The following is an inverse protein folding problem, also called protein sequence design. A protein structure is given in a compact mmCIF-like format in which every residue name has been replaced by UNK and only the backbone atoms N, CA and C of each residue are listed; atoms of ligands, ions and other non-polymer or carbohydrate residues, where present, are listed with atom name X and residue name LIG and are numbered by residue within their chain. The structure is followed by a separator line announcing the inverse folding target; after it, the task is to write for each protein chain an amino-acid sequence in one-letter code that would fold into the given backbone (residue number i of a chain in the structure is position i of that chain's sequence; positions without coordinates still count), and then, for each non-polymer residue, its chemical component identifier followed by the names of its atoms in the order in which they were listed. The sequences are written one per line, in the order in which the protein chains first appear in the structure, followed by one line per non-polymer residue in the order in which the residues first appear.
data_IF_057650643998
#
_entry.id   IF_057650643998
#
_cell.length_a   1.000
_cell.length_b   1.000
_cell.length_c   1.000
_cell.angle_alpha   90.00
_cell.angle_beta   90.00
_cell.angle_gamma   90.00
#
_symmetry.space_group_name_H-M   'P 1'
#
loop_
_entity.id
_entity.type
_entity.pdbx_description
1 polymer ?
#
# COMPACT_ATOMS: atom_id res chain seq x y z
N UNK A 1 38.13 -34.01 -3.43
CA UNK A 1 37.42 -32.84 -2.90
C UNK A 1 37.28 -33.65 -1.63
N UNK A 2 38.18 -32.87 -0.22
CA UNK A 2 37.73 -33.42 1.03
C UNK A 2 36.80 -33.17 1.53
N UNK A 3 35.76 -34.20 2.09
CA UNK A 3 34.46 -33.59 2.55
C UNK A 3 34.13 -33.09 4.11
N UNK A 4 34.83 -32.01 4.13
CA UNK A 4 35.62 -31.55 5.45
C UNK A 4 33.77 -30.64 5.79
N UNK A 5 33.57 -29.82 5.02
CA UNK A 5 32.41 -28.57 5.13
C UNK A 5 31.15 -29.38 5.08
N UNK A 6 30.35 -29.97 5.81
CA UNK A 6 29.02 -30.99 5.83
C UNK A 6 28.35 -30.12 6.89
N UNK A 7 26.99 -30.23 6.38
CA UNK A 7 25.84 -29.06 7.12
C UNK A 7 25.48 -30.72 8.07
N UNK A 8 24.83 -29.84 9.14
CA UNK A 8 24.23 -30.96 10.75
C UNK A 8 22.79 -31.15 10.52
N UNK A 9 22.38 -32.54 9.44
CA UNK A 9 21.45 -33.00 9.67
C UNK A 9 20.63 -33.69 10.92
N UNK A 10 21.16 -33.72 12.02
CA UNK A 10 21.01 -34.01 13.52
C UNK A 10 21.65 -33.25 14.35
N UNK A 11 20.37 -32.61 15.19
CA UNK A 11 21.24 -31.52 16.17
C UNK A 11 21.90 -32.60 17.44
N UNK A 12 22.70 -32.02 18.64
CA UNK A 12 23.36 -32.62 19.28
C UNK A 12 22.10 -32.34 20.75
N UNK A 13 21.74 -33.56 20.56
CA UNK A 13 21.14 -33.64 21.77
C UNK A 13 21.64 -33.97 23.11
N UNK A 14 20.86 -32.86 24.42
CA UNK A 14 21.38 -33.38 25.77
C UNK A 14 21.65 -34.72 26.17
N UNK A 15 22.15 -35.38 26.73
CA UNK A 15 22.92 -36.89 27.31
C UNK A 15 23.53 -36.74 28.18
N UNK A 16 24.47 -37.14 28.55
CA UNK A 16 24.99 -37.50 29.84
C UNK A 16 26.53 -36.55 30.35
N UNK A 17 26.90 -35.19 29.65
CA UNK A 17 27.35 -34.01 29.66
C UNK A 17 27.14 -32.90 30.25
N UNK A 18 27.61 -32.32 31.49
CA UNK A 18 27.49 -30.62 32.09
C UNK A 18 25.57 -30.82 32.74
N UNK A 19 25.38 -31.54 33.64
CA UNK A 19 23.65 -31.65 33.84
C UNK A 19 22.74 -32.31 33.44
N UNK A 20 22.91 -33.78 32.71
CA UNK A 20 22.71 -34.57 32.41
C UNK A 20 22.28 -35.66 33.32
N UNK A 21 21.93 -36.78 32.82
CA UNK A 21 21.61 -37.67 33.53
C UNK A 21 22.43 -38.34 34.18
N UNK A 22 23.61 -38.69 33.94
CA UNK A 22 24.90 -39.16 34.70
C UNK A 22 26.20 -38.07 34.99
N UNK A 23 25.02 -36.62 35.42
CA UNK A 23 26.15 -35.63 35.79
C UNK A 23 27.17 -36.34 36.84
N UNK A 24 28.69 -36.14 36.38
CA UNK A 24 29.64 -35.94 37.67
C UNK A 24 29.68 -34.39 37.69
N UNK A 25 30.11 -34.09 38.93
CA UNK A 25 30.34 -32.47 39.41
C UNK A 25 31.91 -32.29 39.19
N UNK A 26 32.03 -31.33 38.31
CA UNK A 26 33.43 -31.13 37.83
C UNK A 26 33.68 -30.09 38.58
N UNK A 27 35.02 -29.39 38.97
CA UNK A 27 35.42 -28.08 39.50
C UNK A 27 35.49 -26.82 39.31
N UNK A 28 35.45 -27.10 37.44
CA UNK A 28 35.33 -26.06 36.96
C UNK A 28 33.66 -24.74 36.99
N UNK A 29 34.19 -23.64 37.02
CA UNK A 29 32.85 -23.04 37.21
C UNK A 29 33.03 -21.82 36.59
N UNK A 30 31.87 -21.26 35.79
CA UNK A 30 31.93 -20.11 35.02
C UNK A 30 31.47 -18.86 35.52
N UNK A 31 32.19 -17.78 35.45
CA UNK A 31 31.51 -16.41 35.84
C UNK A 31 30.31 -16.10 36.05
N UNK A 32 29.16 -16.70 35.13
CA UNK A 32 27.91 -17.02 34.82
C UNK A 32 27.25 -17.77 36.07
N UNK A 33 27.87 -18.57 36.91
CA UNK A 33 27.48 -19.96 37.16
C UNK A 33 27.55 -19.23 39.45
N UNK A 34 28.17 -17.65 38.84
CA UNK A 34 28.08 -17.21 40.24
C UNK A 34 26.58 -16.74 41.00
N UNK A 35 26.43 -16.42 42.09
CA UNK A 35 25.37 -16.08 42.63
C UNK A 35 25.03 -14.35 42.42
N UNK A 36 23.72 -14.03 41.42
CA UNK A 36 23.76 -12.91 41.30
C UNK A 36 22.34 -12.73 41.51
N UNK A 37 21.10 -13.66 41.44
CA UNK A 37 19.88 -13.21 41.70
C UNK A 37 19.70 -14.14 42.73
N UNK A 38 19.79 -14.47 44.30
CA UNK A 38 19.47 -15.60 44.85
C UNK A 38 17.91 -15.84 45.30
N UNK A 39 17.07 -13.92 45.21
CA UNK A 39 15.61 -14.29 45.85
C UNK A 39 15.09 -13.92 44.59
N UNK A 40 13.93 -14.86 44.15
CA UNK A 40 13.02 -14.64 43.37
C UNK A 40 12.07 -13.46 43.79
N UNK A 41 11.35 -12.70 43.14
CA UNK A 41 10.38 -11.82 43.41
C UNK A 41 8.96 -12.49 43.11
N UNK A 42 8.39 -12.76 44.25
CA UNK A 42 6.77 -12.68 44.26
C UNK A 42 6.15 -11.80 43.87
N UNK A 43 4.32 -12.18 43.06
CA UNK A 43 3.94 -11.61 43.00
C UNK A 43 3.38 -10.69 44.07
N UNK A 44 2.95 -9.45 44.32
CA UNK A 44 2.11 -9.22 45.42
C UNK A 44 0.81 -9.01 45.08
N UNK A 45 0.04 -9.08 46.57
CA UNK A 45 -1.25 -9.39 46.13
C UNK A 45 -2.33 -8.55 45.89
N UNK A 46 -1.67 -7.48 45.32
CA UNK A 46 -2.23 -6.19 44.72
C UNK A 46 -1.61 -6.74 42.53
N UNK A 47 -1.13 -7.57 42.50
CA UNK A 47 -0.82 -7.70 41.39
C UNK A 47 -1.38 -9.09 41.38
N UNK A 48 -1.67 -10.19 42.09
CA UNK A 48 -2.36 -10.90 41.62
C UNK A 48 -3.90 -10.80 41.35
N UNK A 49 -4.12 -11.30 40.17
CA UNK A 49 -5.02 -11.21 38.76
C UNK A 49 -6.00 -12.55 39.36
N UNK A 50 -7.03 -12.35 40.47
CA UNK A 50 -8.53 -13.69 40.35
C UNK A 50 -8.87 -13.75 38.52
N UNK A 51 -9.41 -15.25 38.21
CA UNK A 51 -9.89 -15.58 37.37
C UNK A 51 -10.84 -15.00 36.67
N UNK A 52 -11.41 -14.15 37.78
CA UNK A 52 -12.73 -13.13 37.48
C UNK A 52 -12.52 -12.13 37.29
N UNK A 53 -11.46 -11.30 37.62
CA UNK A 53 -10.42 -9.86 36.97
C UNK A 53 -10.07 -10.09 36.29
N UNK A 54 -9.22 -11.43 35.11
CA UNK A 54 -8.50 -11.96 34.01
C UNK A 54 -9.63 -11.99 33.10
N UNK A 55 -11.15 -12.56 33.70
CA UNK A 55 -12.54 -12.24 32.32
C UNK A 55 -13.03 -11.23 32.06
N UNK A 56 -13.54 -10.04 33.23
CA UNK A 56 -13.23 -9.05 33.13
C UNK A 56 -12.77 -8.40 31.94
N UNK A 57 -11.03 -8.30 32.71
CA UNK A 57 -10.04 -7.66 31.63
C UNK A 57 -10.39 -7.97 30.11
N UNK A 58 -10.56 -9.42 29.69
CA UNK A 58 -10.36 -9.92 28.19
C UNK A 58 -11.74 -9.21 28.04
N UNK A 59 -12.78 -9.01 28.21
CA UNK A 59 -14.15 -8.87 28.17
C UNK A 59 -14.23 -7.85 27.89
N UNK A 60 -13.38 -6.48 28.44
CA UNK A 60 -13.56 -4.99 28.47
C UNK A 60 -12.37 -4.79 27.05
N UNK A 61 -11.48 -5.48 27.12
CA UNK A 61 -10.45 -5.34 25.86
C UNK A 61 -11.07 -5.93 24.84
N UNK A 62 -12.07 -6.92 24.55
CA UNK A 62 -12.70 -7.08 23.35
C UNK A 62 -14.12 -5.84 23.43
N UNK A 63 -14.43 -5.23 24.28
CA UNK A 63 -15.25 -4.01 24.15
C UNK A 63 -14.64 -3.09 23.23
N UNK A 64 -13.45 -2.93 24.16
CA UNK A 64 -12.87 -1.74 23.59
C UNK A 64 -12.14 -1.75 21.91
N UNK A 65 -12.13 -3.20 21.72
CA UNK A 65 -11.54 -3.22 20.50
C UNK A 65 -12.45 -2.50 19.73
N UNK A 66 -11.93 -1.95 19.06
CA UNK A 66 -12.43 -0.79 17.72
C UNK A 66 -13.50 -2.05 17.45
N UNK A 67 -14.95 -2.02 16.82
CA UNK A 67 -15.38 -2.61 15.90
C UNK A 67 -15.09 -2.72 14.74
N UNK A 68 -14.54 -3.55 14.15
CA UNK A 68 -13.96 -3.62 12.90
C UNK A 68 -14.27 -2.94 12.01
N UNK A 69 -13.74 -1.46 11.53
CA UNK A 69 -13.92 -0.60 10.80
C UNK A 69 -13.66 -1.51 9.54
N UNK A 70 -14.99 -1.69 8.98
CA UNK A 70 -15.63 -2.21 7.30
C UNK A 70 -14.67 -0.59 6.67
N UNK A 71 -14.12 -0.46 6.15
CA UNK A 71 -14.01 0.60 5.16
C UNK A 71 -14.83 0.63 4.14
N UNK A 72 -16.03 1.22 4.66
CA UNK A 72 -16.96 1.59 3.92
C UNK A 72 -15.40 2.61 2.42
N UNK A 73 -15.53 1.60 1.44
CA UNK A 73 -15.86 2.46 0.44
C UNK A 73 -16.14 3.69 0.32
N UNK A 74 -15.40 5.03 0.47
CA UNK A 74 -16.36 6.31 -0.06
C UNK A 74 -17.32 6.37 -0.79
N UNK A 75 -18.54 6.87 -0.57
CA UNK A 75 -19.40 6.70 -1.07
C UNK A 75 -19.17 6.92 -2.74
N UNK A 76 -18.29 8.05 -3.17
CA UNK A 76 -17.66 8.47 -4.13
C UNK A 76 -16.86 7.10 -4.82
N UNK A 77 -16.21 6.29 -4.25
CA UNK A 77 -15.84 5.14 -5.09
C UNK A 77 -16.89 4.61 -5.42
N UNK A 78 -17.96 4.21 -5.11
CA UNK A 78 -18.67 3.61 -5.05
C UNK A 78 -19.53 4.07 -6.27
N UNK A 79 -20.03 5.56 -6.28
CA UNK A 79 -21.01 6.11 -7.50
C UNK A 79 -19.78 6.06 -8.95
N UNK A 80 -18.23 6.81 -8.70
CA UNK A 80 -17.75 6.38 -9.31
C UNK A 80 -17.73 5.03 -10.71
N UNK A 81 -17.73 4.06 -9.44
CA UNK A 81 -17.55 2.78 -10.30
C UNK A 81 -18.76 2.54 -10.62
N UNK A 82 -20.11 3.17 -10.39
CA UNK A 82 -21.40 3.32 -11.28
C UNK A 82 -21.70 3.91 -12.09
N UNK A 83 -20.81 5.31 -12.51
CA UNK A 83 -20.81 6.05 -13.45
C UNK A 83 -19.51 5.53 -14.82
N UNK A 84 -18.45 5.01 -14.14
CA UNK A 84 -17.75 3.93 -15.58
C UNK A 84 -18.61 3.12 -15.97
N UNK A 85 -19.42 2.12 -15.01
CA UNK A 85 -19.79 1.29 -16.00
C UNK A 85 -21.47 1.43 -16.48
N UNK A 86 -22.08 2.65 -16.44
CA UNK A 86 -23.27 3.38 -17.28
C UNK A 86 -22.91 3.81 -18.48
N UNK A 87 -21.52 4.74 -18.46
CA UNK A 87 -20.77 5.22 -19.24
C UNK A 87 -20.12 3.83 -20.40
N UNK A 88 -20.05 2.88 -19.87
CA UNK A 88 -19.04 1.69 -20.65
C UNK A 88 -20.52 1.49 -21.49
N UNK A 89 -21.64 1.13 -20.88
CA UNK A 89 -22.99 0.50 -21.54
C UNK A 89 -23.31 1.84 -22.67
N UNK A 90 -23.40 3.04 -22.13
CA UNK A 90 -23.78 3.87 -23.06
C UNK A 90 -22.87 3.97 -24.89
N UNK A 91 -21.31 4.00 -23.89
CA UNK A 91 -20.91 3.47 -25.11
C UNK A 91 -21.11 2.30 -26.32
N UNK A 92 -21.11 1.27 -25.87
CA UNK A 92 -21.64 -0.29 -26.65
C UNK A 92 -23.08 0.44 -27.47
N UNK A 93 -24.17 1.14 -26.36
CA UNK A 93 -25.11 1.35 -27.31
C UNK A 93 -25.25 2.11 -28.13
N UNK A 94 -24.02 3.28 -27.66
CA UNK A 94 -24.12 4.17 -28.69
C UNK A 94 -23.37 3.31 -30.36
N UNK A 95 -22.14 2.73 -30.09
CA UNK A 95 -21.49 2.10 -31.12
C UNK A 95 -22.51 1.30 -32.00
N UNK A 96 -23.49 0.26 -30.85
CA UNK A 96 -24.28 -0.27 -31.95
C UNK A 96 -25.18 0.70 -32.79
N UNK A 97 -26.00 1.57 -32.14
CA UNK A 97 -26.65 2.62 -32.89
C UNK A 97 -26.10 3.08 -33.71
N UNK A 98 -24.62 3.51 -33.23
CA UNK A 98 -24.07 4.16 -34.67
C UNK A 98 -23.70 3.15 -35.86
N UNK A 99 -23.60 1.97 -35.54
CA UNK A 99 -23.02 0.98 -36.89
C UNK A 99 -24.41 0.51 -37.57
N UNK A 100 -25.33 0.92 -37.06
CA UNK A 100 -26.63 0.66 -37.82
C UNK A 100 -26.97 2.02 -38.44
N UNK A 101 -27.32 3.24 -37.99
CA UNK A 101 -26.96 4.91 -38.42
C UNK A 101 -25.92 4.73 -39.18
N UNK A 102 -24.62 4.40 -39.30
CA UNK A 102 -23.87 4.45 -40.64
C UNK A 102 -24.04 3.44 -42.00
N UNK A 103 -24.51 2.28 -41.56
CA UNK A 103 -24.95 1.23 -42.45
C UNK A 103 -25.79 1.83 -43.05
N UNK A 104 -27.11 2.52 -42.92
CA UNK A 104 -28.12 3.46 -43.30
C UNK A 104 -27.86 4.72 -44.30
N UNK A 105 -27.42 5.48 -43.37
CA UNK A 105 -26.13 6.48 -43.96
C UNK A 105 -25.44 6.08 -45.14
N UNK A 106 -24.77 5.17 -45.17
CA UNK A 106 -23.93 4.68 -46.08
C UNK A 106 -24.26 4.36 -47.04
N UNK A 107 -25.60 3.78 -46.62
CA UNK A 107 -26.64 3.40 -48.43
C UNK A 107 -27.38 4.69 -48.55
N UNK A 108 -27.59 5.70 -48.24
CA UNK A 108 -28.18 6.60 -48.66
C UNK A 108 -27.12 7.94 -49.21
N UNK A 109 -25.69 7.91 -48.44
CA UNK A 109 -24.72 9.01 -49.24
C UNK A 109 -24.07 8.15 -50.56
N UNK A 110 -24.17 6.84 -50.36
CA UNK A 110 -24.09 6.21 -51.94
C UNK A 110 -24.90 6.80 -53.14
N UNK A 111 -26.68 7.09 -52.40
CA UNK A 111 -27.53 7.75 -53.20
C UNK A 111 -27.44 8.92 -53.39
N UNK A 112 -26.92 9.95 -52.15
CA UNK A 112 -26.68 11.32 -52.75
C UNK A 112 -25.38 11.54 -53.02
N UNK A 113 -24.56 10.97 -52.95
CA UNK A 113 -23.12 11.02 -54.00
C UNK A 113 -23.08 10.84 -55.36
N UNK A 114 -24.40 10.57 -55.51
CA UNK A 114 -24.86 10.52 -56.95
C UNK A 114 -25.37 12.22 -57.87
N UNK A 115 -25.91 12.85 -56.25
CA UNK A 115 -26.19 14.23 -56.70
C UNK A 115 -25.56 15.34 -56.03
N UNK A 116 -24.59 14.99 -55.27
CA UNK A 116 -23.99 16.25 -54.88
C UNK A 116 -22.96 17.05 -54.94
N UNK A 117 -21.78 16.53 -56.22
CA UNK A 117 -20.68 16.87 -56.61
C UNK A 117 -21.04 18.44 -56.99
N UNK A 118 -21.85 19.14 -56.67
CA UNK A 118 -21.59 20.54 -56.46
C UNK A 118 -21.52 21.32 -55.39
N UNK A 119 -21.01 22.12 -54.49
CA UNK A 119 -20.94 23.47 -53.90
C UNK A 119 -20.13 23.49 -52.11
N UNK A 120 -18.94 23.22 -52.96
CA UNK A 120 -17.78 24.28 -52.23
C UNK A 120 -17.73 24.89 -50.70
N UNK A 121 -17.26 24.87 -49.93
CA UNK A 121 -17.11 25.05 -48.48
C UNK A 121 -15.84 26.83 -48.34
N UNK A 122 -15.85 27.64 -47.75
CA UNK A 122 -14.78 28.37 -47.05
C UNK A 122 -15.01 29.29 -46.00
N UNK A 123 -14.28 28.72 -45.07
CA UNK A 123 -13.26 29.01 -43.87
C UNK A 123 -13.68 30.67 -43.03
N UNK A 124 -12.77 31.05 -41.72
CA UNK A 124 -12.50 31.91 -41.46
C UNK A 124 -12.74 31.91 -39.96
N UNK A 125 -11.89 32.54 -38.78
CA UNK A 125 -10.84 33.43 -38.69
C UNK A 125 -10.08 33.43 -37.22
N UNK A 126 -8.48 34.13 -37.27
CA UNK A 126 -7.83 34.16 -36.14
C UNK A 126 -8.40 35.48 -35.09
N UNK A 127 -7.96 35.66 -34.13
CA UNK A 127 -7.47 36.50 -33.16
C UNK A 127 -6.74 36.59 -32.35
N UNK A 128 -5.84 37.83 -31.82
CA UNK A 128 -5.29 37.96 -30.41
C UNK A 128 -5.64 39.16 -29.34
N UNK A 129 -5.40 39.15 -28.32
CA UNK A 129 -5.57 40.57 -27.10
C UNK A 129 -4.11 41.43 -27.07
N UNK A 130 -4.94 42.29 -26.12
CA UNK A 130 -4.21 43.38 -26.22
C UNK A 130 -4.01 43.98 -24.51
N UNK A 131 -3.11 44.71 -24.13
CA UNK A 131 -2.29 45.28 -22.88
C UNK A 131 -3.10 46.00 -21.68
N UNK A 132 -2.73 45.41 -20.36
CA UNK A 132 -3.29 46.39 -18.75
C UNK A 132 -2.19 45.82 -18.21
N UNK A 133 -1.09 46.52 -17.21
CA UNK A 133 -0.80 46.36 -16.08
C UNK A 133 -0.55 45.19 -15.31
N UNK A 134 -0.51 44.44 -15.86
CA UNK A 134 -0.47 43.01 -14.55
C UNK A 134 0.97 43.31 -13.96
N UNK A 135 0.51 43.41 -12.38
CA UNK A 135 1.89 43.01 -11.24
C UNK A 135 2.45 41.62 -11.72
N UNK A 136 3.51 41.34 -12.43
CA UNK A 136 4.20 39.95 -13.13
C UNK A 136 4.43 39.80 -11.76
N UNK A 137 4.27 38.91 -11.02
CA UNK A 137 4.94 38.21 -10.03
C UNK A 137 6.17 37.52 -10.45
N UNK A 138 7.36 37.76 -10.12
CA UNK A 138 8.62 37.19 -10.30
C UNK A 138 8.60 35.57 -10.62
N UNK A 139 7.42 34.50 -10.22
CA UNK A 139 6.95 33.60 -9.98
C UNK A 139 6.18 33.19 -11.65
N UNK A 140 5.55 34.40 -11.99
CA UNK A 140 4.60 34.39 -12.68
C UNK A 140 5.13 33.79 -13.98
N UNK A 141 6.54 34.10 -14.43
CA UNK A 141 6.54 33.71 -15.85
C UNK A 141 8.32 32.00 -15.76
N UNK A 142 7.65 31.03 -14.97
CA UNK A 142 8.07 30.24 -14.21
C UNK A 142 7.33 29.29 -15.32
N UNK A 143 7.66 28.83 -15.99
CA UNK A 143 7.00 27.69 -17.20
C UNK A 143 6.46 26.27 -16.35
N UNK A 144 7.18 25.81 -15.03
CA UNK A 144 6.60 25.23 -14.32
C UNK A 144 5.71 25.56 -13.28
N UNK A 145 4.70 25.09 -12.58
CA UNK A 145 3.96 25.53 -11.10
C UNK A 145 3.44 24.16 -10.58
N UNK A 146 3.84 24.68 -9.04
CA UNK A 146 3.44 23.52 -8.24
C UNK A 146 4.10 21.60 -8.29
N UNK A 147 5.17 21.60 -9.04
CA UNK A 147 5.52 20.34 -9.08
C UNK A 147 5.49 19.68 -7.64
N UNK A 148 5.94 20.19 -6.56
CA UNK A 148 5.77 19.02 -5.49
C UNK A 148 4.50 19.55 -4.27
N UNK A 149 3.36 19.17 -4.98
CA UNK A 149 2.65 18.87 -4.34
C UNK A 149 1.86 17.78 -4.02
N UNK A 150 3.18 17.44 -2.89
CA UNK A 150 2.85 15.60 -2.78
C UNK A 150 1.79 15.96 -1.81
N UNK A 151 0.57 14.33 -2.16
CA UNK A 151 -0.30 13.84 -1.15
C UNK A 151 0.10 13.41 0.22
N UNK A 152 -0.92 13.64 1.31
CA UNK A 152 -0.26 13.19 2.18
C UNK A 152 0.09 11.70 2.69
N UNK A 153 1.38 11.78 2.75
CA UNK A 153 2.72 10.34 3.18
C UNK A 153 1.35 9.44 3.78
N UNK A 154 1.27 8.00 3.52
CA UNK A 154 0.56 7.57 4.15
C UNK A 154 1.74 6.15 4.60
N UNK A 155 1.96 6.22 6.09
CA UNK A 155 2.43 5.24 6.21
C UNK A 155 2.51 3.30 6.36
N UNK A 156 3.08 3.14 5.43
CA UNK A 156 2.68 1.90 4.59
C UNK A 156 3.69 0.87 5.42
N UNK A 157 3.16 -0.23 6.24
CA UNK A 157 4.30 -1.40 6.53
C UNK A 157 4.10 -2.17 5.37
N UNK A 158 5.37 -2.69 4.94
CA UNK A 158 5.40 -3.76 4.05
C UNK A 158 6.41 -4.86 4.67
N UNK A 159 6.24 -5.91 4.82
CA UNK A 159 6.64 -7.15 5.21
C UNK A 159 7.85 -7.81 3.88
N UNK A 160 8.77 -6.44 3.92
CA UNK A 160 10.00 -6.82 3.20
C UNK A 160 11.18 -6.17 3.46
N UNK A 161 11.98 -7.18 3.21
CA UNK A 161 12.91 -6.49 4.11
C UNK A 161 13.94 -5.62 3.01
N UNK A 162 13.49 -5.19 1.61
CA UNK A 162 14.43 -4.68 0.85
C UNK A 162 13.72 -3.60 0.14
N UNK A 163 12.05 -3.61 0.80
CA UNK A 163 11.68 -2.28 -0.06
C UNK A 163 10.74 -1.84 0.94
N UNK A 164 10.42 -2.07 1.89
CA UNK A 164 9.98 -0.92 3.46
C UNK A 164 10.70 0.08 3.40
N UNK A 165 9.90 0.85 3.80
CA UNK A 165 10.54 2.76 3.52
C UNK A 165 12.03 2.53 4.28
N UNK A 166 11.77 1.93 5.58
CA UNK A 166 13.32 1.51 6.14
C UNK A 166 14.89 1.28 5.38
N UNK A 167 14.44 0.44 4.58
CA UNK A 167 15.23 -0.19 4.02
C UNK A 167 15.77 0.99 2.84
N UNK A 168 14.93 1.54 2.12
CA UNK A 168 15.42 2.72 1.10
C UNK A 168 15.41 4.01 1.28
N UNK A 169 15.63 4.25 2.53
CA UNK A 169 15.81 5.06 3.51
C UNK A 169 17.83 5.19 4.27
N UNK A 170 18.12 3.65 4.44
CA UNK A 170 18.64 3.05 4.83
C UNK A 170 19.91 3.04 3.76
N UNK A 171 19.78 2.91 2.40
CA UNK A 171 20.26 2.87 1.34
C UNK A 171 20.41 4.37 0.50
N UNK A 172 19.53 4.93 0.59
CA UNK A 172 19.53 6.38 0.23
C UNK A 172 20.73 7.01 1.01
N UNK A 173 21.04 7.05 2.65
CA UNK A 173 21.97 7.07 3.29
C UNK A 173 22.98 6.85 3.46
N UNK A 174 23.39 5.76 3.44
CA UNK A 174 24.39 5.00 3.18
C UNK A 174 25.22 4.69 2.30
N UNK A 175 24.82 4.68 0.84
CA UNK A 175 24.63 4.75 -0.29
C UNK A 175 24.55 5.99 -1.20
N UNK A 176 25.32 6.18 -1.72
CA UNK A 176 25.30 7.61 -2.51
C UNK A 176 25.59 7.65 -4.24
#
# INVERSE_FOLDING_TARGET
MTNVGRPTWYSARGSKHQGGINYVPSKQVSAQDVIVQPELKKRKVHQLITREMLENTNKKQEELKPKKIEYKESNDKQKIKEEIKEEEIKEEIKEEIESEDTEEALKKEYEEMEEEEEFSNSSDSQQYFSDGLVQRKWYDDVVFKNQAKEPPKQAKYINDTLRNEYHQHFMDKFIK
#
